data_IF_660278429404
#
_entry.id   IF_660278429404
#
_cell.length_a   1.000
_cell.length_b   1.000
_cell.length_c   1.000
_cell.angle_alpha   90.00
_cell.angle_beta   90.00
_cell.angle_gamma   90.00
#
_symmetry.space_group_name_H-M   'P 1'
#
loop_
_entity.id
_entity.type
_entity.pdbx_description
1 polymer ?
#
# COMPACT_ATOMS: atom_id res chain seq x y z
N UNK A 1 -24.36 19.01 -57.91
CA UNK A 1 -23.42 18.68 -57.77
C UNK A 1 -23.56 17.67 -56.52
N UNK A 2 -22.03 16.66 -56.91
CA UNK A 2 -22.41 15.48 -55.98
C UNK A 2 -21.92 15.20 -54.39
N UNK A 3 -21.57 14.23 -54.00
CA UNK A 3 -21.48 13.54 -53.20
C UNK A 3 -20.65 13.72 -51.89
N UNK A 4 -20.67 14.27 -50.85
CA UNK A 4 -19.67 13.08 -49.41
C UNK A 4 -19.74 14.04 -48.33
N UNK A 5 -20.51 13.29 -47.33
CA UNK A 5 -19.96 12.14 -46.48
C UNK A 5 -18.95 12.92 -45.53
N UNK A 6 -19.32 12.86 -43.92
CA UNK A 6 -18.59 12.88 -43.41
C UNK A 6 -19.31 12.75 -41.35
N UNK A 7 -20.00 11.98 -41.63
CA UNK A 7 -20.43 11.21 -40.11
C UNK A 7 -19.69 10.53 -39.33
N UNK A 8 -18.83 11.57 -38.36
CA UNK A 8 -17.78 10.86 -37.29
C UNK A 8 -18.92 10.20 -36.62
N UNK A 9 -18.97 9.05 -36.38
CA UNK A 9 -19.13 8.10 -35.36
C UNK A 9 -18.58 7.82 -34.23
N UNK A 10 -18.63 8.12 -32.57
CA UNK A 10 -18.02 8.68 -31.25
C UNK A 10 -19.27 7.66 -30.89
N UNK A 11 -18.84 6.78 -30.41
CA UNK A 11 -20.13 5.31 -29.48
C UNK A 11 -20.78 6.36 -28.12
N UNK A 12 -21.43 6.99 -28.87
CA UNK A 12 -22.93 7.39 -27.53
C UNK A 12 -22.88 5.94 -27.02
N UNK A 13 -22.75 5.79 -25.64
CA UNK A 13 -23.11 4.70 -24.57
C UNK A 13 -23.96 5.82 -23.56
N UNK A 14 -24.90 6.43 -23.98
CA UNK A 14 -26.35 6.68 -23.04
C UNK A 14 -26.40 5.09 -22.26
N UNK A 15 -26.39 5.71 -20.71
CA UNK A 15 -26.81 4.18 -20.02
C UNK A 15 -28.41 4.44 -19.99
N UNK A 16 -28.62 3.47 -19.73
CA UNK A 16 -30.38 3.25 -19.61
C UNK A 16 -31.13 4.13 -18.66
N UNK A 17 -31.90 4.99 -19.27
CA UNK A 17 -32.58 6.04 -18.23
C UNK A 17 -33.77 5.30 -17.10
N UNK A 18 -33.43 5.09 -16.60
CA UNK A 18 -34.10 4.44 -14.95
C UNK A 18 -35.44 4.82 -14.70
N UNK A 19 -36.46 4.44 -15.17
CA UNK A 19 -38.01 4.50 -14.94
C UNK A 19 -37.91 4.81 -13.47
N UNK A 20 -38.52 6.59 -13.16
CA UNK A 20 -38.64 6.64 -11.54
C UNK A 20 -40.25 5.65 -11.30
N UNK A 21 -40.22 4.66 -10.76
CA UNK A 21 -41.84 4.12 -10.27
C UNK A 21 -41.66 4.87 -8.97
N UNK A 22 -42.70 5.54 -8.41
CA UNK A 22 -43.22 5.88 -7.17
C UNK A 22 -43.53 4.51 -6.50
N UNK A 23 -43.39 4.03 -5.79
CA UNK A 23 -44.12 3.07 -5.14
C UNK A 23 -43.73 3.35 -3.25
N UNK A 24 -44.95 3.97 -2.90
CA UNK A 24 -45.10 3.97 -1.43
C UNK A 24 -45.69 2.87 -0.88
N UNK A 25 -44.85 1.86 0.34
CA UNK A 25 -45.65 1.38 1.85
C UNK A 25 -45.02 -0.21 1.46
N UNK A 26 -44.17 -0.34 2.62
CA UNK A 26 -43.78 -1.52 3.50
C UNK A 26 -43.72 -2.57 3.28
N UNK A 27 -42.74 -3.48 4.01
CA UNK A 27 -42.08 -4.78 4.23
C UNK A 27 -41.21 -4.44 4.88
N UNK A 28 -40.77 -4.91 6.01
CA UNK A 28 -39.73 -4.98 6.81
C UNK A 28 -38.07 -5.01 5.96
N UNK A 29 -37.59 -4.83 6.07
CA UNK A 29 -35.90 -4.58 6.03
C UNK A 29 -35.48 -4.30 7.68
N UNK A 30 -35.51 -4.95 8.64
CA UNK A 30 -34.67 -4.75 10.13
C UNK A 30 -33.31 -4.21 9.57
N UNK A 31 -33.16 -2.78 9.71
CA UNK A 31 -31.37 -2.34 10.06
C UNK A 31 -30.67 -3.19 11.23
N UNK A 32 -29.74 -3.91 10.99
CA UNK A 32 -29.16 -4.69 12.12
C UNK A 32 -28.66 -3.52 13.35
N UNK A 33 -29.26 -3.33 14.31
CA UNK A 33 -28.97 -2.28 15.20
C UNK A 33 -27.97 -2.87 16.18
N UNK A 34 -27.18 -3.01 16.05
CA UNK A 34 -26.12 -3.60 17.00
C UNK A 34 -26.34 -2.53 18.67
N UNK A 35 -26.27 -3.67 19.03
CA UNK A 35 -26.25 -2.45 20.47
C UNK A 35 -25.08 -2.54 21.16
N UNK A 36 -24.93 -0.99 21.59
CA UNK A 36 -23.20 -0.68 22.17
C UNK A 36 -22.54 -1.70 23.05
N UNK A 37 -23.06 -2.96 23.54
CA UNK A 37 -22.50 -3.59 24.22
C UNK A 37 -21.80 -4.99 23.35
N UNK A 38 -22.76 -5.01 22.43
CA UNK A 38 -21.54 -5.86 21.09
C UNK A 38 -20.58 -5.13 20.35
N UNK A 39 -20.70 -3.83 20.27
CA UNK A 39 -19.29 -2.73 20.11
C UNK A 39 -18.44 -3.27 21.26
N UNK A 40 -18.86 -2.74 22.63
CA UNK A 40 -17.93 -3.30 23.27
C UNK A 40 -17.24 -4.59 23.22
N UNK A 41 -18.10 -5.88 23.28
CA UNK A 41 -17.40 -7.00 23.06
C UNK A 41 -16.66 -7.35 21.89
N UNK A 42 -16.54 -6.13 20.38
CA UNK A 42 -16.05 -6.59 19.35
C UNK A 42 -14.69 -5.75 19.89
N UNK A 43 -14.47 -4.43 20.53
CA UNK A 43 -13.02 -4.08 20.85
C UNK A 43 -12.26 -4.54 22.24
N UNK A 44 -13.02 -5.50 22.90
CA UNK A 44 -12.49 -6.66 24.06
C UNK A 44 -11.55 -7.49 23.34
N UNK A 45 -12.04 -7.98 22.09
CA UNK A 45 -11.73 -9.11 21.41
C UNK A 45 -10.90 -8.60 20.28
N UNK A 46 -10.33 -7.55 20.08
CA UNK A 46 -9.22 -7.19 18.99
C UNK A 46 -8.20 -7.05 20.26
N UNK A 47 -7.23 -8.01 20.23
CA UNK A 47 -5.95 -8.22 20.30
C UNK A 47 -5.38 -7.32 19.83
N UNK A 48 -4.68 -6.50 20.76
CA UNK A 48 -3.88 -5.08 20.78
C UNK A 48 -2.75 -5.43 20.46
N UNK A 49 -2.28 -6.77 19.82
CA UNK A 49 -1.36 -7.33 19.59
C UNK A 49 -0.72 -7.18 17.71
N UNK A 50 -1.08 -6.18 17.01
CA UNK A 50 -1.08 -5.85 15.88
C UNK A 50 -0.43 -4.70 15.63
N UNK A 51 -0.11 -3.98 16.32
CA UNK A 51 0.51 -2.13 16.20
C UNK A 51 1.68 -3.06 15.98
N UNK A 52 2.92 -2.19 14.63
CA UNK A 52 4.11 -2.61 14.58
C UNK A 52 4.73 -1.81 16.02
N UNK A 53 5.22 -2.40 16.74
CA UNK A 53 6.28 -2.10 17.87
C UNK A 53 7.56 -1.85 17.63
N UNK A 54 8.24 -1.89 16.83
CA UNK A 54 9.16 -1.76 15.60
C UNK A 54 9.47 -0.08 15.48
N UNK A 55 9.76 0.89 16.32
CA UNK A 55 9.83 2.30 15.86
C UNK A 55 10.19 2.50 14.67
N UNK A 56 10.16 3.23 14.11
CA UNK A 56 10.91 3.78 12.71
C UNK A 56 12.16 4.61 13.33
N UNK A 57 13.47 5.13 12.65
CA UNK A 57 14.05 5.56 13.09
C UNK A 57 14.00 7.01 13.25
N UNK A 58 14.53 7.64 14.16
CA UNK A 58 14.49 9.13 14.42
C UNK A 58 15.00 9.97 13.37
N UNK A 59 14.59 11.02 12.70
CA UNK A 59 15.11 11.98 11.72
C UNK A 59 16.85 11.92 11.99
N UNK A 60 17.69 12.18 13.09
CA UNK A 60 18.85 11.92 12.99
C UNK A 60 19.73 10.78 13.16
N UNK A 61 19.08 9.46 13.36
CA UNK A 61 20.26 8.59 13.19
C UNK A 61 19.89 7.97 11.58
N UNK A 62 19.52 8.65 11.06
CA UNK A 62 19.81 8.29 9.19
C UNK A 62 20.95 9.21 8.34
N UNK A 63 21.98 9.73 9.58
CA UNK A 63 22.95 10.85 8.88
C UNK A 63 23.91 9.72 9.57
N UNK A 64 24.38 8.74 9.81
CA UNK A 64 25.34 7.96 10.09
C UNK A 64 26.00 6.93 9.03
N UNK A 65 25.39 6.45 7.63
CA UNK A 65 25.34 5.98 6.21
C UNK A 65 26.35 6.82 5.85
N UNK A 66 27.33 7.05 5.50
CA UNK A 66 28.02 8.04 4.85
C UNK A 66 29.41 7.55 4.28
N UNK A 67 29.83 6.47 3.68
CA UNK A 67 30.77 6.34 2.84
C UNK A 67 30.20 5.69 1.58
N UNK A 68 30.55 6.31 0.50
CA UNK A 68 30.53 5.91 -0.98
C UNK A 68 30.49 4.69 -0.97
N UNK A 69 29.71 3.80 -1.14
CA UNK A 69 29.81 2.22 -1.24
C UNK A 69 28.75 2.12 -2.43
N UNK A 70 29.47 1.16 -3.18
CA UNK A 70 28.85 0.31 -4.51
C UNK A 70 27.54 -0.30 -4.01
N UNK A 71 26.39 0.15 -4.69
CA UNK A 71 25.37 -0.75 -4.74
C UNK A 71 25.31 -2.09 -4.15
N UNK A 72 24.63 -2.41 -2.74
CA UNK A 72 24.81 -3.55 -2.07
C UNK A 72 23.78 -4.49 -2.37
N UNK A 73 24.03 -5.52 -2.44
CA UNK A 73 22.78 -6.79 -2.16
C UNK A 73 22.94 -7.67 -0.49
N UNK A 74 21.64 -7.16 -0.58
CA UNK A 74 21.47 -8.28 0.41
C UNK A 74 20.74 -9.46 0.45
N UNK A 75 21.39 -10.19 0.14
CA UNK A 75 20.46 -11.56 0.21
C UNK A 75 20.20 -12.43 1.49
N UNK A 76 19.23 -13.13 0.97
CA UNK A 76 18.30 -14.09 1.87
C UNK A 76 17.54 -13.29 3.24
N UNK A 77 17.05 -12.52 2.81
CA UNK A 77 16.44 -11.64 3.98
C UNK A 77 14.98 -11.55 4.04
N UNK A 78 14.38 -11.09 5.61
CA UNK A 78 12.92 -11.37 5.66
C UNK A 78 12.42 -9.55 6.25
N UNK A 79 11.58 -9.37 5.56
CA UNK A 79 11.02 -7.94 6.05
C UNK A 79 9.65 -8.54 7.09
N UNK A 80 10.26 -7.86 8.13
CA UNK A 80 9.08 -7.97 9.08
C UNK A 80 7.76 -7.27 9.39
N UNK A 81 8.75 -5.86 9.47
CA UNK A 81 7.24 -4.97 9.50
C UNK A 81 7.85 -3.69 8.39
N UNK A 82 6.55 -3.05 8.37
CA UNK A 82 6.33 -2.06 7.36
C UNK A 82 6.34 -0.78 8.28
N UNK A 83 6.75 0.62 8.18
CA UNK A 83 6.39 1.80 8.20
C UNK A 83 5.99 2.81 7.14
N UNK A 84 4.94 3.62 7.29
CA UNK A 84 5.04 4.75 6.51
C UNK A 84 4.41 6.06 7.17
N UNK A 85 4.73 7.32 7.11
CA UNK A 85 3.72 9.13 7.36
C UNK A 85 2.92 9.58 6.53
N UNK A 86 1.98 10.17 6.60
CA UNK A 86 1.51 11.21 5.74
C UNK A 86 2.49 12.23 5.27
N UNK A 87 3.17 11.16 4.78
CA UNK A 87 4.25 12.44 3.24
C UNK A 87 4.20 11.94 2.26
N UNK A 88 4.37 12.20 1.20
CA UNK A 88 4.73 11.86 -0.45
C UNK A 88 5.91 10.57 -0.29
N UNK A 89 5.53 9.61 -0.68
CA UNK A 89 6.97 8.74 -0.82
C UNK A 89 7.53 8.23 0.07
N UNK A 90 7.23 8.65 1.69
CA UNK A 90 7.51 8.40 2.81
C UNK A 90 7.28 6.65 3.36
N UNK A 91 7.96 5.62 2.68
CA UNK A 91 7.63 4.46 3.53
C UNK A 91 9.07 3.93 3.23
N UNK A 92 9.07 2.46 4.50
CA UNK A 92 10.25 2.37 5.39
C UNK A 92 9.75 0.50 5.70
N UNK A 93 10.94 -0.17 5.33
CA UNK A 93 10.88 -1.85 5.81
C UNK A 93 11.68 -1.89 6.50
N UNK A 94 11.33 -3.27 7.54
CA UNK A 94 12.45 -3.06 8.39
C UNK A 94 12.61 -4.41 7.82
N UNK A 95 13.97 -4.68 8.09
CA UNK A 95 14.83 -6.16 6.91
C UNK A 95 15.56 -6.45 8.45
N UNK A 96 15.38 -8.18 8.82
CA UNK A 96 15.92 -8.56 9.52
C UNK A 96 17.49 -8.91 9.62
N UNK A 97 17.96 -7.99 10.68
CA UNK A 97 19.71 -8.36 10.53
C UNK A 97 20.19 -6.64 10.16
N UNK A 98 19.42 -5.84 9.56
CA UNK A 98 19.31 -4.81 9.04
C UNK A 98 19.06 -3.37 9.39
N UNK A 99 17.77 -3.76 10.11
CA UNK A 99 16.57 -2.46 10.78
C UNK A 99 16.04 -2.10 9.55
N UNK A 100 15.98 -0.94 9.63
CA UNK A 100 14.97 0.10 8.57
C UNK A 100 15.47 0.49 7.77
N UNK A 101 15.35 0.42 6.68
CA UNK A 101 15.45 0.94 5.17
C UNK A 101 14.10 1.77 4.73
N UNK A 102 14.56 2.61 4.18
CA UNK A 102 13.89 3.33 3.28
C UNK A 102 13.71 2.89 2.00
N UNK A 103 12.54 3.04 1.32
CA UNK A 103 12.56 2.67 0.10
C UNK A 103 12.55 3.95 -0.87
N UNK A 104 13.36 3.78 -1.97
CA UNK A 104 13.96 4.73 -2.92
C UNK A 104 12.16 5.70 -3.26
N UNK A 105 12.53 6.72 -3.50
CA UNK A 105 11.37 7.66 -3.14
C UNK A 105 11.15 8.66 -4.78
N UNK A 106 12.13 8.79 -5.63
CA UNK A 106 12.36 8.93 -6.58
C UNK A 106 11.73 9.15 -7.92
N UNK A 107 10.55 8.18 -8.00
CA UNK A 107 9.73 7.63 -9.24
C UNK A 107 8.35 7.02 -8.35
N UNK A 108 6.88 7.33 -8.78
CA UNK A 108 6.06 7.19 -8.26
C UNK A 108 5.39 5.90 -8.38
N UNK A 109 5.67 5.45 -10.24
CA UNK A 109 5.62 3.55 -10.17
C UNK A 109 6.66 2.72 -9.87
N UNK A 110 7.65 3.10 -9.13
CA UNK A 110 9.17 2.54 -8.76
C UNK A 110 8.79 2.24 -7.50
N UNK A 111 8.46 3.12 -6.50
CA UNK A 111 8.00 3.10 -5.12
C UNK A 111 6.77 2.40 -4.76
N UNK A 112 5.63 2.40 -5.69
CA UNK A 112 4.36 1.82 -5.27
C UNK A 112 5.11 0.12 -5.86
N UNK A 113 5.46 0.05 -6.47
CA UNK A 113 6.28 -1.43 -7.02
C UNK A 113 6.56 -1.68 -5.67
N UNK A 114 7.89 -1.16 -4.90
CA UNK A 114 8.70 -1.51 -3.86
C UNK A 114 7.75 -1.95 -2.93
N UNK A 115 6.59 -0.97 -2.14
CA UNK A 115 5.52 -0.86 -1.23
C UNK A 115 4.85 -2.35 -1.55
N UNK A 116 4.33 -2.85 -2.27
CA UNK A 116 3.57 -3.60 -3.37
C UNK A 116 4.61 -4.90 -2.83
N UNK A 117 5.48 -5.15 -3.29
CA UNK A 117 6.54 -6.08 -3.17
C UNK A 117 7.06 -6.51 -1.49
N UNK A 118 7.42 -5.59 -0.86
CA UNK A 118 7.80 -5.33 0.69
C UNK A 118 6.21 -5.64 1.10
N UNK A 119 5.07 -5.56 1.04
CA UNK A 119 3.87 -6.18 2.16
C UNK A 119 3.48 -7.28 1.25
N UNK A 120 3.98 -7.82 -0.15
CA UNK A 120 3.53 -9.26 -0.17
C UNK A 120 4.73 -9.66 0.28
N UNK A 121 5.53 -9.77 0.64
CA UNK A 121 7.39 -10.37 1.01
C UNK A 121 7.08 -10.93 3.03
N UNK A 122 6.20 -9.36 3.41
CA UNK A 122 5.97 -9.74 4.54
C UNK A 122 4.73 -10.50 4.94
N UNK A 123 3.53 -10.08 4.11
CA UNK A 123 2.46 -11.08 4.61
C UNK A 123 2.79 -12.41 4.40
N UNK A 124 3.72 -12.97 2.96
CA UNK A 124 3.97 -14.18 2.78
C UNK A 124 4.99 -14.91 3.58
N UNK A 125 5.78 -14.14 4.63
CA UNK A 125 6.62 -14.45 5.31
C UNK A 125 7.76 -14.99 4.37
N UNK A 126 7.87 -14.26 3.35
CA UNK A 126 9.08 -14.85 2.01
C UNK A 126 10.19 -14.12 2.40
N UNK A 127 11.11 -15.16 1.98
CA UNK A 127 12.74 -14.45 1.80
C UNK A 127 13.06 -13.38 0.48
N UNK A 128 13.27 -12.45 0.39
CA UNK A 128 13.79 -11.86 -0.64
C UNK A 128 14.99 -11.38 -0.80
N UNK A 129 15.66 -10.81 -1.76
CA UNK A 129 16.85 -10.18 -2.12
C UNK A 129 16.77 -8.46 -2.30
N UNK A 130 17.83 -7.68 -1.73
CA UNK A 130 17.12 -6.44 -1.79
C UNK A 130 18.46 -5.71 -1.99
N UNK A 131 18.20 -5.07 -2.73
CA UNK A 131 19.71 -3.83 -3.47
C UNK A 131 19.35 -2.61 -2.94
N UNK A 132 20.58 -2.30 -1.81
CA UNK A 132 20.34 -0.94 -1.04
C UNK A 132 21.76 0.14 -1.89
N UNK A 133 21.32 1.59 -1.71
CA UNK A 133 22.38 2.05 -2.89
C UNK A 133 23.03 3.00 -1.75
N UNK A 134 23.64 3.67 -2.18
CA UNK A 134 25.09 4.75 -1.36
C UNK A 134 24.09 5.60 -0.70
N UNK A 135 22.73 6.23 -0.76
CA UNK A 135 21.95 7.02 -0.05
C UNK A 135 21.28 5.84 0.73
N UNK A 136 21.43 4.64 1.46
CA UNK A 136 20.94 3.65 2.14
C UNK A 136 19.33 3.34 1.82
N UNK A 137 19.39 3.58 0.58
CA UNK A 137 17.78 3.52 0.36
C UNK A 137 17.71 2.39 -0.66
N UNK A 138 16.59 1.21 0.19
CA UNK A 138 16.41 0.42 -1.34
C UNK A 138 15.50 0.45 -2.56
N UNK A 139 16.51 0.29 -3.61
CA UNK A 139 16.14 0.56 -4.75
C UNK A 139 15.39 -0.83 -5.63
N UNK A 140 15.63 -1.91 -5.24
CA UNK A 140 15.23 -3.36 -6.13
C UNK A 140 15.06 -4.62 -5.13
N UNK A 141 13.90 -4.86 -5.24
CA UNK A 141 13.71 -6.49 -4.28
C UNK A 141 13.02 -7.36 -5.68
N UNK A 142 13.74 -8.29 -4.84
CA UNK A 142 13.53 -9.53 -5.45
C UNK A 142 12.89 -10.73 -4.37
N UNK A 143 11.56 -11.15 -5.28
CA UNK A 143 10.80 -11.79 -4.43
C UNK A 143 10.27 -13.01 -5.40
N UNK A 144 10.26 -14.42 -4.90
CA UNK A 144 9.98 -15.38 -5.71
C UNK A 144 8.73 -16.32 -5.00
#
# INVERSE_FOLDING_TARGET
MASTNGKTGGPTMAPPAETSSTATDTAGVTAPSQTEEQFASVIQSLDTGSAPTLAPPTAGELAAAGEAAAATWHTNKRIDALWSIDQPRNAFIHVVDLGWRKLYNGRDGAFQALCSLASQARQTNRICHLREEADGMIYEIYLW
#
